data_IF_657566355999
#
_entry.id   IF_657566355999
#
_cell.length_a   1.000
_cell.length_b   1.000
_cell.length_c   1.000
_cell.angle_alpha   90.00
_cell.angle_beta   90.00
_cell.angle_gamma   90.00
#
_symmetry.space_group_name_H-M   'P 1'
#
loop_
_entity.id
_entity.type
_entity.pdbx_description
1 polymer ?
#
# COMPACT_ATOMS: atom_id res chain seq x y z
N UNK A 1 -7.08 -4.20 -2.82
CA UNK A 1 -7.06 -3.12 -2.87
C UNK A 1 -7.57 -1.92 -3.13
N UNK A 2 -8.04 -0.89 -1.49
CA UNK A 2 -8.81 -0.06 -1.86
C UNK A 2 -8.09 1.40 -2.74
N UNK A 3 -9.09 2.75 -3.70
CA UNK A 3 -8.67 3.40 -3.81
C UNK A 3 -8.75 4.36 -2.50
N UNK A 4 -7.43 4.70 -1.81
CA UNK A 4 -7.74 5.94 -1.44
C UNK A 4 -7.98 7.32 -1.67
N UNK A 5 -9.24 8.27 -1.68
CA UNK A 5 -9.56 9.22 -1.75
C UNK A 5 -8.62 10.44 -1.63
N UNK A 6 -8.54 11.39 -2.30
CA UNK A 6 -7.92 12.70 -2.26
C UNK A 6 -7.89 12.77 -1.00
N UNK A 7 -6.56 13.61 -0.17
CA UNK A 7 -6.75 14.03 1.59
C UNK A 7 -7.67 15.55 1.13
N UNK A 8 -8.52 15.35 2.29
CA UNK A 8 -9.01 16.50 2.11
C UNK A 8 -8.90 17.92 3.32
N UNK A 9 -8.12 17.54 4.02
CA UNK A 9 -7.22 18.21 4.42
C UNK A 9 -5.79 17.28 5.05
N UNK A 10 -5.10 18.65 6.13
CA UNK A 10 -3.30 17.90 6.80
C UNK A 10 -3.62 16.50 7.31
N UNK A 11 -5.12 15.77 7.80
CA UNK A 11 -5.08 15.09 8.52
C UNK A 11 -4.98 13.59 8.19
N UNK A 12 -4.79 12.84 8.85
CA UNK A 12 -3.90 11.43 8.42
C UNK A 12 -5.25 10.89 8.14
N UNK A 13 -4.48 9.87 7.16
CA UNK A 13 -5.98 8.81 6.62
C UNK A 13 -6.87 8.04 7.07
N UNK A 14 -8.15 8.37 7.30
CA UNK A 14 -9.17 7.61 8.16
C UNK A 14 -9.66 6.15 6.76
N UNK A 15 -9.80 5.09 7.32
CA UNK A 15 -10.02 3.84 6.68
C UNK A 15 -11.63 4.23 6.40
N UNK A 16 -12.45 4.71 7.63
CA UNK A 16 -13.92 5.30 7.31
C UNK A 16 -14.14 6.07 6.04
N UNK A 17 -13.48 6.66 5.50
CA UNK A 17 -13.34 7.56 4.27
C UNK A 17 -13.03 6.84 3.07
N UNK A 18 -12.69 5.66 3.16
CA UNK A 18 -12.42 4.51 1.68
C UNK A 18 -13.67 4.15 1.23
N UNK A 19 -14.17 3.80 -0.08
CA UNK A 19 -14.80 3.06 -0.76
C UNK A 19 -14.92 1.59 0.05
N UNK A 20 -15.14 1.20 0.79
CA UNK A 20 -14.68 -0.09 0.77
C UNK A 20 -15.75 -1.36 0.35
N UNK A 21 -16.66 -0.99 -0.67
CA UNK A 21 -17.21 -1.84 -1.69
C UNK A 21 -16.97 -1.65 -3.04
N UNK A 22 -15.76 -1.01 -3.25
CA UNK A 22 -14.98 -0.61 -4.70
C UNK A 22 -13.75 -0.78 -4.41
N UNK A 23 -13.90 -2.60 -4.78
CA UNK A 23 -12.75 -3.44 -5.12
C UNK A 23 -11.58 -2.97 -6.18
N UNK A 24 -10.49 -2.18 -5.73
CA UNK A 24 -9.93 -1.95 -6.81
C UNK A 24 -8.86 -2.65 -7.51
N UNK A 25 -8.22 -3.37 -7.18
CA UNK A 25 -7.47 -4.63 -7.61
C UNK A 25 -6.87 -5.82 -6.53
N UNK A 26 -7.01 -7.40 -6.72
CA UNK A 26 -6.24 -8.37 -5.88
C UNK A 26 -5.82 -8.84 -6.09
N UNK A 27 -5.06 -9.40 -5.46
CA UNK A 27 -3.80 -10.14 -5.70
C UNK A 27 -2.97 -10.28 -4.96
N UNK A 28 -1.24 -10.81 -4.75
CA UNK A 28 -0.64 -11.48 -4.05
C UNK A 28 0.69 -10.16 -3.78
N UNK A 29 0.67 -10.00 -1.99
CA UNK A 29 1.66 -9.02 -1.33
C UNK A 29 3.01 -9.22 -1.30
N UNK A 30 4.15 -9.36 -1.87
CA UNK A 30 5.23 -9.63 -1.42
C UNK A 30 6.25 -9.05 -0.61
N UNK A 31 6.69 -9.32 0.46
CA UNK A 31 7.74 -8.32 0.89
C UNK A 31 9.40 -9.07 0.54
N UNK A 32 9.93 -8.27 -0.17
CA UNK A 32 11.25 -8.58 -0.60
C UNK A 32 12.60 -7.30 0.17
N UNK A 33 13.46 -8.55 0.64
CA UNK A 33 14.99 -8.04 1.93
C UNK A 33 15.98 -8.14 0.90
N UNK A 34 16.79 -7.47 0.61
CA UNK A 34 18.25 -7.77 0.34
C UNK A 34 18.91 -7.13 0.71
N UNK A 35 19.74 -7.24 1.43
CA UNK A 35 20.39 -6.29 2.03
C UNK A 35 19.96 -4.87 3.27
N UNK A 36 20.43 -3.69 2.98
CA UNK A 36 19.59 -3.01 3.87
C UNK A 36 18.37 -2.52 2.36
N UNK A 37 18.13 -2.89 1.86
CA UNK A 37 16.79 -2.29 1.08
C UNK A 37 15.83 -3.30 1.11
N UNK A 38 14.57 -3.14 1.13
CA UNK A 38 12.98 -3.67 1.21
C UNK A 38 12.21 -3.15 0.49
N UNK A 39 11.52 -4.16 -0.44
CA UNK A 39 10.51 -3.74 -1.59
C UNK A 39 9.18 -4.47 -1.10
N UNK A 40 8.23 -3.61 -1.54
CA UNK A 40 6.55 -4.05 -1.18
C UNK A 40 6.14 -4.34 -2.93
N UNK A 41 6.20 -5.59 -3.11
CA UNK A 41 5.47 -5.51 -4.56
C UNK A 41 4.09 -6.20 -4.34
N UNK A 42 3.48 -5.69 -5.40
CA UNK A 42 1.84 -6.44 -5.93
C UNK A 42 1.99 -6.72 -6.76
N UNK A 43 1.61 -7.90 -6.84
CA UNK A 43 1.52 -9.45 -8.19
C UNK A 43 0.55 -10.02 -8.40
N UNK A 44 -0.33 -10.01 -9.67
CA UNK A 44 -0.75 -10.66 -9.93
C UNK A 44 -1.23 -12.29 -9.36
N UNK A 45 -2.30 -12.44 -8.97
CA UNK A 45 -2.41 -13.94 -7.88
C UNK A 45 -1.88 -15.25 -8.71
N UNK A 46 -2.17 -14.98 -10.64
CA UNK A 46 -2.54 -16.10 -11.29
C UNK A 46 -1.12 -15.72 -12.12
N UNK A 47 -1.07 -14.74 -12.73
CA UNK A 47 0.29 -14.93 -13.71
C UNK A 47 1.62 -14.40 -13.26
N UNK A 48 1.74 -14.08 -11.89
CA UNK A 48 2.84 -13.77 -11.40
C UNK A 48 3.33 -12.00 -11.67
N UNK A 49 2.60 -11.38 -12.42
CA UNK A 49 2.69 -10.18 -13.31
C UNK A 49 2.55 -9.12 -12.04
N UNK A 50 4.29 -8.31 -11.97
CA UNK A 50 4.20 -7.14 -11.41
C UNK A 50 2.35 -5.99 -11.65
N UNK A 51 2.00 -5.48 -10.64
CA UNK A 51 1.17 -4.60 -10.51
C UNK A 51 1.65 -3.28 -10.09
N UNK A 52 2.41 -3.47 -8.66
CA UNK A 52 2.75 -2.08 -8.23
C UNK A 52 3.89 -2.28 -7.62
N UNK A 53 4.87 -1.57 -7.33
CA UNK A 53 6.10 -1.58 -6.34
C UNK A 53 7.06 -0.31 -5.65
N UNK A 54 6.72 -0.79 -4.21
CA UNK A 54 7.27 0.53 -3.54
C UNK A 54 8.73 -0.09 -2.42
N UNK A 55 9.86 0.87 -2.53
CA UNK A 55 11.16 1.17 -2.06
C UNK A 55 10.66 1.58 -0.68
N UNK A 56 11.27 0.71 0.18
CA UNK A 56 11.68 1.13 1.37
C UNK A 56 13.09 1.08 1.49
N UNK A 57 13.74 2.70 1.58
CA UNK A 57 15.29 3.06 1.50
C UNK A 57 15.32 3.86 2.73
N UNK A 58 16.22 3.38 3.51
CA UNK A 58 16.94 4.73 4.84
C UNK A 58 17.26 6.01 4.25
N UNK A 59 16.20 6.71 4.79
CA UNK A 59 16.69 8.26 4.65
C UNK A 59 15.64 8.52 3.77
N UNK A 60 14.80 7.84 2.51
CA UNK A 60 13.30 8.77 1.99
C UNK A 60 12.51 8.59 2.95
N UNK A 61 11.35 9.26 2.60
CA UNK A 61 9.91 8.94 2.75
C UNK A 61 9.80 7.93 2.65
N UNK A 62 9.00 6.97 3.85
CA UNK A 62 8.49 5.81 4.19
C UNK A 62 7.13 5.98 3.02
N UNK A 63 7.05 4.93 1.86
CA UNK A 63 5.64 4.80 1.66
C UNK A 63 4.50 3.96 2.21
N UNK A 64 4.78 4.32 3.20
CA UNK A 64 3.80 3.46 4.17
C UNK A 64 3.36 4.22 5.38
N UNK A 65 2.03 4.43 5.06
CA UNK A 65 1.71 5.17 6.12
C UNK A 65 0.23 4.59 6.79
N UNK A 66 0.16 4.30 7.95
CA UNK A 66 -0.84 3.61 8.85
C UNK A 66 -2.23 4.45 8.54
N UNK A 67 -2.98 4.25 8.68
CA UNK A 67 -4.42 4.54 9.04
C UNK A 67 -4.83 5.25 10.67
N UNK A 68 -5.33 5.76 10.58
CA UNK A 68 -5.29 6.35 12.24
C UNK A 68 -6.64 5.67 13.12
N UNK A 69 -7.49 5.19 12.48
CA UNK A 69 -8.90 4.51 12.72
C UNK A 69 -8.71 3.04 12.94
N UNK A 70 -7.46 2.06 12.07
CA UNK A 70 -7.86 0.79 11.96
C UNK A 70 -6.13 0.32 12.06
N UNK A 71 -5.97 -0.78 12.88
CA UNK A 71 -4.78 -1.15 13.31
C UNK A 71 -4.66 -2.39 11.84
N UNK A 72 -5.28 -2.88 11.25
CA UNK A 72 -5.26 -3.50 9.89
C UNK A 72 -4.85 -2.98 8.79
#
# INVERSE_FOLDING_TARGET
MHKIPPRKSAASYRADEWDVNKWAWEGSLKVLSKGEECIIRLEDKITGELYALAFLRKGELLPVEPVIDSSR
#
